data_IF_142157056746
#
_entry.id   IF_142157056746
#
_cell.length_a   1.000
_cell.length_b   1.000
_cell.length_c   1.000
_cell.angle_alpha   90.00
_cell.angle_beta   90.00
_cell.angle_gamma   90.00
#
_symmetry.space_group_name_H-M   'P 1'
#
loop_
_entity.id
_entity.type
_entity.pdbx_description
1 polymer ?
#
# COMPACT_ATOMS: atom_id res chain seq x y z
N UNK A 1 -24.83 -1.72 2.01
CA UNK A 1 -24.19 -2.92 2.90
C UNK A 1 -23.94 -2.67 4.15
N UNK A 2 -24.27 -3.16 5.43
CA UNK A 2 -23.85 -2.01 6.46
C UNK A 2 -22.73 -2.26 7.04
N UNK A 3 -22.06 -0.79 7.78
CA UNK A 3 -20.74 -1.01 8.07
C UNK A 3 -20.65 -1.31 9.53
N UNK A 4 -20.64 -2.88 9.76
CA UNK A 4 -20.17 -3.33 10.89
C UNK A 4 -20.13 -4.95 10.43
N UNK A 5 -18.83 -5.55 11.24
CA UNK A 5 -18.55 -6.74 11.52
C UNK A 5 -17.54 -7.28 10.71
N UNK A 6 -16.78 -6.65 9.69
CA UNK A 6 -15.31 -7.11 9.55
C UNK A 6 -14.25 -7.30 10.08
N UNK A 7 -14.25 -8.57 10.77
CA UNK A 7 -13.76 -9.39 11.83
C UNK A 7 -11.92 -9.66 11.41
N UNK A 8 -11.29 -9.42 10.18
CA UNK A 8 -10.56 -9.46 9.49
C UNK A 8 -9.82 -8.72 8.33
N UNK A 9 -9.27 -8.63 8.36
CA UNK A 9 -8.47 -7.69 6.94
C UNK A 9 -7.75 -8.61 5.96
N UNK A 10 -8.33 -9.80 5.65
CA UNK A 10 -7.61 -10.51 4.91
C UNK A 10 -8.44 -10.25 3.36
N UNK A 11 -7.64 -10.88 2.20
CA UNK A 11 -7.83 -10.96 0.90
C UNK A 11 -9.59 -10.59 0.98
N UNK A 12 -9.87 -9.96 -0.07
CA UNK A 12 -11.13 -10.07 -0.98
C UNK A 12 -11.28 -11.05 -1.23
N UNK A 13 -12.54 -12.03 -1.69
CA UNK A 13 -13.14 -13.62 -2.30
C UNK A 13 -12.27 -13.42 -3.59
N UNK A 14 -12.00 -12.30 -4.32
CA UNK A 14 -11.69 -12.54 -5.79
C UNK A 14 -9.92 -12.43 -5.85
N UNK A 15 -9.48 -12.30 -5.01
CA UNK A 15 -8.35 -12.26 -4.89
C UNK A 15 -7.55 -12.35 -5.19
N UNK A 16 -7.18 -14.05 -4.99
CA UNK A 16 -6.84 -15.04 -5.43
C UNK A 16 -6.86 -15.07 -6.76
N UNK A 17 -7.97 -14.91 -7.55
CA UNK A 17 -7.89 -14.78 -8.92
C UNK A 17 -7.36 -13.83 -9.54
N UNK A 18 -7.63 -12.41 -9.12
CA UNK A 18 -7.41 -10.77 -9.63
C UNK A 18 -5.85 -10.75 -9.49
N UNK A 19 -5.00 -11.60 -8.41
CA UNK A 19 -3.22 -11.53 -8.50
C UNK A 19 -3.07 -12.52 -8.78
N UNK A 20 -3.39 -13.69 -9.33
CA UNK A 20 -2.62 -14.90 -9.66
C UNK A 20 -1.28 -14.50 -10.33
N UNK A 21 -0.02 -15.29 -10.45
CA UNK A 21 0.87 -15.48 -11.17
C UNK A 21 0.61 -14.40 -12.58
N UNK A 22 -0.16 -15.23 -13.30
CA UNK A 22 -0.48 -15.20 -14.61
C UNK A 22 -1.18 -13.56 -14.69
N UNK A 23 -1.89 -12.93 -13.57
CA UNK A 23 -2.52 -11.60 -13.75
C UNK A 23 -1.09 -11.16 -13.40
N UNK A 24 -0.39 -11.11 -12.67
CA UNK A 24 0.97 -10.36 -11.92
C UNK A 24 1.59 -9.69 -13.01
N UNK A 25 1.86 -10.29 -14.14
CA UNK A 25 2.57 -10.73 -15.59
C UNK A 25 1.65 -8.94 -16.16
N UNK A 26 0.08 -9.28 -16.16
CA UNK A 26 -0.31 -8.46 -17.04
C UNK A 26 -0.59 -6.98 -15.96
N UNK A 27 -0.48 -7.09 -14.69
CA UNK A 27 -0.77 -6.05 -14.33
C UNK A 27 0.85 -5.43 -14.28
N UNK A 28 1.92 -5.92 -14.26
CA UNK A 28 3.53 -5.38 -14.33
C UNK A 28 3.32 -4.56 -15.73
N UNK A 29 2.71 -4.96 -16.98
CA UNK A 29 2.36 -4.05 -18.18
C UNK A 29 1.76 -3.72 -17.88
N UNK A 30 0.72 -3.28 -17.30
CA UNK A 30 -0.37 -2.26 -17.39
C UNK A 30 0.57 -1.11 -16.30
N UNK A 31 1.24 -1.59 -15.00
CA UNK A 31 1.90 -0.27 -14.35
C UNK A 31 2.98 0.44 -15.27
N UNK A 32 3.61 -0.51 -15.81
CA UNK A 32 4.68 0.20 -16.69
C UNK A 32 3.97 1.71 -17.93
N UNK A 33 3.05 1.32 -18.67
CA UNK A 33 2.59 1.69 -19.10
C UNK A 33 1.82 2.82 -18.44
N UNK A 34 0.68 2.66 -17.47
CA UNK A 34 0.18 3.77 -16.88
C UNK A 34 1.47 4.70 -15.97
N UNK A 35 2.29 4.37 -15.94
CA UNK A 35 3.91 5.42 -15.34
C UNK A 35 3.84 5.77 -16.40
N UNK A 36 4.23 5.47 -18.07
CA UNK A 36 4.68 6.12 -18.73
C UNK A 36 3.83 7.09 -19.07
N UNK A 37 2.18 7.05 -19.06
CA UNK A 37 1.22 8.08 -19.38
C UNK A 37 1.36 9.40 -18.33
N UNK A 38 1.53 9.11 -16.97
CA UNK A 38 2.01 9.18 -15.95
C UNK A 38 3.23 10.78 -16.08
N UNK A 39 4.39 9.93 -16.47
CA UNK A 39 5.11 10.68 -16.79
C UNK A 39 5.10 11.78 -17.73
N UNK A 40 3.83 11.67 -18.73
CA UNK A 40 3.78 12.65 -20.07
C UNK A 40 2.83 13.71 -19.39
N UNK A 41 2.29 13.91 -18.16
CA UNK A 41 1.17 14.62 -17.64
C UNK A 41 -0.23 14.94 -17.89
N UNK A 42 -0.40 13.23 -18.39
CA UNK A 42 -2.11 12.77 -18.71
C UNK A 42 -2.10 12.64 -17.09
N UNK A 43 -3.65 13.13 -16.89
CA UNK A 43 -4.37 12.81 -15.62
C UNK A 43 -4.44 11.50 -15.16
N UNK A 44 -4.34 10.89 -14.07
CA UNK A 44 -4.30 10.03 -13.13
C UNK A 44 -5.78 9.00 -13.61
N UNK A 45 -6.97 9.92 -13.66
CA UNK A 45 -7.83 9.18 -13.96
C UNK A 45 -7.77 9.03 -15.09
N UNK A 46 -7.70 9.51 -16.39
CA UNK A 46 -7.75 9.46 -17.99
C UNK A 46 -6.60 8.48 -17.79
N UNK A 47 -5.25 8.32 -17.46
CA UNK A 47 -4.57 7.03 -18.46
C UNK A 47 -4.85 6.00 -17.48
N UNK A 48 -5.52 5.64 -15.97
CA UNK A 48 -6.01 4.62 -15.71
C UNK A 48 -6.58 4.09 -16.38
N UNK A 49 -7.78 4.77 -16.88
CA UNK A 49 -9.30 4.73 -17.34
C UNK A 49 -8.48 3.69 -19.22
N UNK A 50 -7.94 4.63 -19.64
CA UNK A 50 -6.65 3.73 -21.13
C UNK A 50 -6.20 2.60 -20.92
N UNK A 51 -5.50 3.03 -19.84
CA UNK A 51 -4.69 1.50 -19.52
C UNK A 51 -5.71 0.77 -18.72
N UNK A 52 -6.76 0.71 -18.30
CA UNK A 52 -7.25 -0.86 -17.50
C UNK A 52 -8.15 -1.16 -18.82
N UNK A 53 -8.66 -0.53 -19.48
CA UNK A 53 -9.60 -0.75 -20.66
C UNK A 53 -8.86 -1.78 -21.55
N UNK A 54 -7.44 -1.09 -22.03
CA UNK A 54 -6.72 -1.56 -23.06
C UNK A 54 -5.97 -3.53 -22.08
N UNK A 55 -5.38 -3.39 -21.22
CA UNK A 55 -5.40 -4.55 -20.29
C UNK A 55 -6.75 -5.60 -19.67
N UNK A 56 -7.91 -4.94 -19.98
CA UNK A 56 -9.16 -5.86 -19.56
C UNK A 56 -9.51 -5.59 -17.87
N UNK A 57 -8.41 -5.11 -17.34
CA UNK A 57 -8.28 -4.98 -15.77
C UNK A 57 -9.29 -4.31 -14.93
N UNK A 58 -10.00 -5.30 -13.87
CA UNK A 58 -11.41 -4.82 -12.87
C UNK A 58 -11.46 -3.79 -12.04
N UNK A 59 -11.72 -3.33 -11.39
CA UNK A 59 -12.00 -2.42 -10.44
C UNK A 59 -10.74 -2.22 -9.63
N UNK A 60 -10.70 -3.66 -9.13
CA UNK A 60 -9.68 -4.26 -7.91
C UNK A 60 -8.41 -4.00 -8.23
N UNK A 61 -7.83 -4.26 -9.56
CA UNK A 61 -6.36 -4.03 -10.12
C UNK A 61 -6.21 -2.58 -10.79
N UNK A 62 -7.44 -1.97 -10.91
CA UNK A 62 -7.15 -0.63 -11.53
C UNK A 62 -6.59 0.10 -9.99
N UNK A 63 -7.90 -0.40 -8.88
CA UNK A 63 -7.07 0.46 -7.46
C UNK A 63 -5.77 -0.11 -7.36
N UNK A 64 -5.09 -1.46 -7.44
CA UNK A 64 -3.44 -1.65 -7.17
C UNK A 64 -2.74 -0.85 -7.95
N UNK A 65 -3.10 -0.63 -9.19
CA UNK A 65 -2.33 0.38 -9.75
C UNK A 65 -1.81 1.97 -9.49
N UNK A 66 -3.35 1.89 -9.55
CA UNK A 66 -3.45 3.45 -9.05
C UNK A 66 -3.04 4.21 -7.61
N UNK A 67 -2.88 3.12 -6.77
CA UNK A 67 -2.41 3.15 -5.67
C UNK A 67 -0.68 3.32 -5.82
N UNK A 68 0.11 2.25 -6.48
CA UNK A 68 1.36 1.76 -7.03
C UNK A 68 2.22 2.71 -7.53
N UNK A 69 1.28 3.29 -8.85
CA UNK A 69 1.96 3.88 -9.85
C UNK A 69 1.53 5.28 -9.65
N UNK A 70 3.15 6.33 -9.58
CA UNK A 70 2.98 7.56 -9.22
C UNK A 70 3.70 8.39 -10.24
N UNK A 71 4.12 9.53 -10.58
CA UNK A 71 4.60 10.22 -11.43
C UNK A 71 6.19 10.02 -10.81
N UNK A 72 7.19 9.76 -12.04
CA UNK A 72 8.06 9.34 -11.70
C UNK A 72 8.95 11.02 -10.88
N UNK A 73 8.94 12.26 -11.23
CA UNK A 73 9.16 13.26 -10.84
C UNK A 73 8.86 13.08 -8.86
N UNK A 74 7.56 12.80 -8.90
CA UNK A 74 7.15 12.71 -7.33
C UNK A 74 7.98 11.68 -6.39
N UNK A 75 8.15 10.18 -7.07
CA UNK A 75 8.83 9.02 -7.00
C UNK A 75 9.85 9.65 -6.68
N UNK A 76 11.33 10.19 -7.20
CA UNK A 76 12.26 11.31 -6.78
C UNK A 76 12.21 11.84 -5.79
N UNK A 77 11.23 12.62 -5.48
CA UNK A 77 11.14 13.56 -4.04
C UNK A 77 11.05 12.98 -3.33
N UNK A 78 9.91 11.73 -3.15
CA UNK A 78 9.80 10.89 -2.13
C UNK A 78 10.95 10.10 -1.77
N UNK A 79 11.98 10.15 -2.26
CA UNK A 79 13.13 9.29 -2.61
C UNK A 79 14.07 9.96 -1.61
N UNK A 80 14.26 11.16 -1.87
CA UNK A 80 15.59 12.02 -1.33
C UNK A 80 14.98 12.05 0.70
N UNK A 81 13.91 11.81 0.76
CA UNK A 81 13.42 11.79 1.75
C UNK A 81 12.88 10.45 3.26
N UNK A 82 13.38 9.48 2.08
CA UNK A 82 13.38 7.98 2.72
C UNK A 82 14.14 7.74 3.55
N UNK A 83 14.64 7.14 4.60
CA UNK A 83 15.48 6.46 5.38
C UNK A 83 16.01 5.72 4.52
N UNK A 84 17.54 5.64 4.62
CA UNK A 84 18.56 4.85 3.87
C UNK A 84 18.71 3.58 4.40
N UNK A 85 18.50 3.70 6.05
CA UNK A 85 18.98 2.59 7.23
C UNK A 85 18.16 2.88 8.27
N UNK A 86 17.09 1.60 8.84
CA UNK A 86 16.89 1.66 9.92
C UNK A 86 17.78 1.96 11.39
N UNK A 87 18.58 2.29 11.43
CA UNK A 87 19.72 2.86 12.02
C UNK A 87 19.59 4.12 12.17
N UNK A 88 19.23 5.14 11.21
CA UNK A 88 19.10 6.50 11.00
C UNK A 88 17.80 6.72 12.25
N UNK A 89 16.72 5.87 12.81
CA UNK A 89 15.99 6.36 13.64
C UNK A 89 16.27 5.89 14.70
N UNK A 90 17.24 6.29 15.21
CA UNK A 90 17.84 5.40 16.68
C UNK A 90 18.38 6.90 17.10
N UNK A 91 17.29 7.32 18.69
CA UNK A 91 17.65 8.53 19.05
C UNK A 91 17.49 9.94 18.20
N UNK A 92 15.88 9.58 17.22
CA UNK A 92 15.49 10.77 16.41
C UNK A 92 14.42 10.48 16.96
N UNK A 93 13.51 11.81 17.05
CA UNK A 93 12.39 12.22 17.02
C UNK A 93 11.30 11.52 15.68
N UNK A 94 10.17 10.25 16.08
CA UNK A 94 9.65 10.35 14.75
C UNK A 94 8.08 9.98 15.14
N UNK A 95 7.63 10.83 13.94
CA UNK A 95 5.98 10.92 14.27
C UNK A 95 5.56 9.47 13.24
N UNK A 96 4.47 8.82 13.38
CA UNK A 96 3.83 7.97 12.71
C UNK A 96 2.24 8.37 12.39
N UNK A 97 2.38 7.94 11.51
CA UNK A 97 0.37 7.60 11.31
C UNK A 97 -0.03 6.37 12.10
N UNK A 98 -0.15 6.31 12.78
CA UNK A 98 -0.41 5.04 13.54
C UNK A 98 -1.81 4.21 12.64
N UNK A 99 -2.83 4.71 12.45
CA UNK A 99 -3.25 3.92 10.90
C UNK A 99 -3.27 3.31 10.04
N UNK A 100 -2.30 4.35 9.41
CA UNK A 100 -1.85 3.77 8.00
C UNK A 100 -1.06 2.63 8.57
N UNK A 101 -0.05 2.62 9.64
CA UNK A 101 1.24 1.37 9.91
C UNK A 101 -0.29 0.12 10.13
N UNK A 102 -0.92 0.50 11.22
CA UNK A 102 -1.64 -0.60 11.85
C UNK A 102 -2.56 -1.19 10.31
N UNK A 103 -2.93 -0.35 9.20
CA UNK A 103 -3.62 -0.92 8.50
C UNK A 103 -2.81 -1.96 7.61
N UNK A 104 -1.66 -1.18 7.16
CA UNK A 104 -0.88 -2.35 6.18
C UNK A 104 -0.35 -3.63 7.36
N UNK A 105 0.31 -3.47 8.36
CA UNK A 105 0.48 -4.71 9.19
C UNK A 105 -0.70 -5.38 9.11
N UNK A 106 -1.98 -5.28 9.57
CA UNK A 106 -3.50 -5.95 10.35
C UNK A 106 -3.17 -7.00 8.50
N UNK A 107 -3.31 -6.17 7.15
CA UNK A 107 -3.25 -6.66 5.67
C UNK A 107 -2.15 -7.70 5.50
N UNK A 108 -1.05 -7.49 6.09
CA UNK A 108 0.01 -8.28 6.13
C UNK A 108 -0.22 -9.54 7.07
N UNK A 109 -0.10 -9.37 7.86
CA UNK A 109 -0.79 -10.46 9.26
C UNK A 109 -2.15 -11.52 8.55
N UNK A 110 -3.03 -10.85 7.92
CA UNK A 110 -4.54 -11.52 7.68
C UNK A 110 -4.25 -12.09 6.26
N UNK A 111 -2.91 -11.72 5.18
CA UNK A 111 -2.39 -12.52 4.45
C UNK A 111 -3.08 -12.04 3.23
N UNK A 112 -3.71 -10.37 3.53
CA UNK A 112 -4.12 -9.91 2.25
C UNK A 112 -2.72 -9.18 1.36
N UNK A 113 -3.01 -8.83 0.19
CA UNK A 113 -2.45 -8.47 -1.11
C UNK A 113 -1.96 -7.35 -0.43
N UNK A 114 -0.55 -7.11 -0.47
CA UNK A 114 -0.09 -5.91 -0.56
C UNK A 114 0.83 -5.91 -1.94
N UNK A 115 1.20 -4.45 -2.31
CA UNK A 115 1.32 -4.10 -3.36
C UNK A 115 2.99 -3.41 -2.79
N UNK A 116 4.04 -3.38 -3.95
CA UNK A 116 5.77 -2.74 -3.16
C UNK A 116 5.19 -1.57 -4.97
N UNK A 117 4.82 -0.56 -4.20
CA UNK A 117 4.59 1.08 -4.92
C UNK A 117 5.97 0.86 -6.09
N UNK A 118 6.04 2.07 -7.22
CA UNK A 118 7.02 2.59 -8.08
C UNK A 118 7.92 3.04 -7.15
N UNK A 119 7.65 3.86 -5.78
CA UNK A 119 8.91 4.59 -4.90
C UNK A 119 9.04 3.18 -3.97
N UNK A 120 9.01 2.17 -4.54
CA UNK A 120 9.26 1.16 -3.34
C UNK A 120 8.52 1.07 -1.79
N UNK A 121 7.94 1.74 -2.21
CA UNK A 121 6.93 1.90 -0.70
C UNK A 121 5.92 0.23 -0.14
N UNK A 122 5.71 -0.64 0.88
CA UNK A 122 4.45 -1.04 0.74
C UNK A 122 3.45 -0.30 0.91
N UNK A 123 2.00 -0.71 -0.39
CA UNK A 123 0.79 -0.51 -0.26
C UNK A 123 -0.50 -1.06 -0.23
N UNK A 124 -1.60 -0.87 0.94
CA UNK A 124 -2.43 -1.94 0.58
C UNK A 124 -2.81 -1.05 -0.02
N UNK A 125 -4.50 -2.07 -0.40
CA UNK A 125 -5.75 -1.57 -1.23
C UNK A 125 -6.78 -2.00 -0.59
N UNK A 126 -7.32 -1.89 0.76
CA UNK A 126 -8.34 -2.22 1.72
C UNK A 126 -9.03 -1.09 1.56
N UNK A 127 -8.90 -0.26 1.07
CA UNK A 127 -9.26 1.15 0.91
C UNK A 127 -10.39 1.84 2.06
N UNK A 128 -10.07 1.61 3.50
CA UNK A 128 -10.79 1.82 4.62
C UNK A 128 -11.64 3.38 4.36
N UNK A 129 -12.80 3.61 3.96
CA UNK A 129 -13.30 4.71 3.80
C UNK A 129 -14.48 4.52 5.23
N UNK A 130 -14.19 5.46 6.32
CA UNK A 130 -14.88 5.84 7.61
C UNK A 130 -14.11 5.45 8.92
N UNK A 131 -14.55 5.25 10.09
CA UNK A 131 -14.05 5.08 10.93
C UNK A 131 -13.34 3.86 11.30
N UNK A 132 -11.85 3.76 11.57
CA UNK A 132 -11.30 2.28 12.16
C UNK A 132 -11.71 1.68 13.26
N UNK A 133 -11.46 0.28 12.84
CA UNK A 133 -12.27 -0.51 14.06
C UNK A 133 -11.70 -1.48 14.12
N UNK A 134 -11.08 -2.07 15.36
CA UNK A 134 -10.00 -2.83 15.84
C UNK A 134 -10.56 -4.51 15.21
N UNK A 135 -9.83 -5.16 15.22
CA UNK A 135 -9.89 -6.64 14.77
C UNK A 135 -9.32 -7.06 15.33
N UNK A 136 -9.13 -8.50 15.38
CA UNK A 136 -8.07 -9.64 15.84
C UNK A 136 -6.70 -9.54 15.66
N UNK A 137 -6.08 -9.35 14.72
CA UNK A 137 -4.96 -9.03 14.02
C UNK A 137 -4.46 -7.77 14.77
N UNK A 138 -5.03 -6.69 15.07
CA UNK A 138 -4.80 -5.49 15.88
C UNK A 138 -3.39 -5.83 16.57
N UNK A 139 -4.09 -6.48 17.83
CA UNK A 139 -2.90 -6.82 19.10
C UNK A 139 -1.60 -6.70 18.22
N UNK A 140 -1.01 -8.22 17.47
CA UNK A 140 -0.38 -8.64 16.58
C UNK A 140 0.36 -7.58 16.12
N UNK A 141 -0.25 -6.50 15.65
CA UNK A 141 0.35 -5.82 14.24
C UNK A 141 0.56 -4.21 15.47
N UNK A 142 0.64 -4.08 16.52
CA UNK A 142 0.82 -2.97 18.06
C UNK A 142 2.01 -3.94 18.38
N UNK A 143 2.17 -4.97 18.38
CA UNK A 143 2.98 -5.91 19.15
C UNK A 143 4.47 -6.15 18.49
N UNK A 144 3.94 -6.20 16.92
CA UNK A 144 5.12 -6.10 15.83
C UNK A 144 5.92 -4.61 15.80
N UNK A 145 5.15 -4.30 15.49
CA UNK A 145 5.21 -1.87 15.36
C UNK A 145 6.36 -2.17 16.72
N UNK A 146 5.90 -2.34 17.88
CA UNK A 146 6.96 -2.21 19.66
C UNK A 146 8.06 -3.03 19.35
N UNK A 147 8.09 -4.39 18.80
CA UNK A 147 9.17 -4.72 18.63
C UNK A 147 10.65 -4.44 17.92
N UNK A 148 9.67 -3.59 16.78
CA UNK A 148 10.69 -2.50 15.79
C UNK A 148 11.48 -1.63 16.58
N UNK A 149 10.39 -1.13 17.04
CA UNK A 149 11.06 -0.04 17.89
C UNK A 149 11.96 0.06 19.32
N UNK A 150 11.79 -1.49 19.72
CA UNK A 150 12.62 -1.87 20.60
C UNK A 150 14.41 -2.41 19.90
N UNK A 151 14.20 -2.51 19.03
CA UNK A 151 15.24 -2.70 18.35
C UNK A 151 16.08 -1.93 17.82
N UNK A 152 14.78 -0.97 17.17
CA UNK A 152 15.90 0.79 17.05
C UNK A 152 14.84 2.07 17.69
N UNK A 153 15.39 2.06 18.51
CA UNK A 153 14.88 2.82 19.85
C UNK A 153 14.99 4.40 19.24
N UNK A 154 13.86 5.26 18.71
CA UNK A 154 13.79 6.61 18.42
C UNK A 154 13.79 7.20 20.22
N UNK A 155 14.14 8.30 19.87
CA UNK A 155 14.21 9.36 21.55
C UNK A 155 12.58 9.28 21.67
N UNK A 156 11.76 9.69 21.15
CA UNK A 156 10.10 9.48 20.98
C UNK A 156 9.34 9.48 19.96
N UNK A 157 8.25 8.73 20.18
CA UNK A 157 7.38 8.15 18.79
C UNK A 157 6.18 9.88 19.27
N UNK A 158 5.56 10.31 18.24
CA UNK A 158 4.76 10.88 18.19
C UNK A 158 3.48 10.67 17.41
#
# INVERSE_FOLDING_TARGET
MSPGKRKHRGPAPKDHQLFSDEQISILKAAANAYCWLLDRDYSARAALKIVGDHFKLRERQRKALDRCCQPSQLVREISKRELTSKKEMINQPIIIDGFNLLIILEAAISSAPLFKGRDSLIRDISGLHGSYHKISETPSAIQLAADFFKTYPPSHIL
#
